data_IF_723977049165
#
_entry.id   IF_723977049165
#
_cell.length_a   1.000
_cell.length_b   1.000
_cell.length_c   1.000
_cell.angle_alpha   90.00
_cell.angle_beta   90.00
_cell.angle_gamma   90.00
#
_symmetry.space_group_name_H-M   'P 1'
#
loop_
_entity.id
_entity.type
_entity.pdbx_description
1 polymer ?
#
# COMPACT_ATOMS: atom_id res chain seq x y z
N UNK A 1 -30.66 -2.57 14.46
CA UNK A 1 -29.03 -3.20 14.97
C UNK A 1 -28.46 -2.91 13.61
N UNK A 2 -27.87 -1.64 14.25
CA UNK A 2 -26.67 -1.08 13.28
C UNK A 2 -25.17 -1.67 14.07
N UNK A 3 -24.56 -2.46 12.99
CA UNK A 3 -23.43 -2.90 13.14
C UNK A 3 -21.84 -2.12 13.41
N UNK A 4 -21.80 -1.18 14.31
CA UNK A 4 -20.72 -0.43 14.04
C UNK A 4 -19.15 -1.24 13.50
N UNK A 5 -18.92 -0.94 12.65
CA UNK A 5 -18.15 -2.01 11.81
C UNK A 5 -17.51 -0.63 10.82
N UNK A 6 -16.68 0.11 11.67
CA UNK A 6 -15.88 0.74 10.68
C UNK A 6 -14.36 1.39 11.93
N UNK A 7 -14.04 1.15 13.04
CA UNK A 7 -13.08 1.53 13.31
C UNK A 7 -12.03 0.60 13.41
N UNK A 8 -12.04 -0.57 13.30
CA UNK A 8 -11.08 -1.82 13.28
C UNK A 8 -10.28 -1.15 11.88
N UNK A 9 -10.60 -1.01 10.84
CA UNK A 9 -9.61 -0.29 10.02
C UNK A 9 -9.19 0.67 9.96
N UNK A 10 -9.86 1.86 10.25
CA UNK A 10 -9.07 2.84 10.53
C UNK A 10 -7.69 2.56 11.83
N UNK A 11 -8.04 1.42 12.70
CA UNK A 11 -6.87 1.79 13.19
C UNK A 11 -5.84 0.40 13.22
N UNK A 12 -6.04 -0.07 11.89
CA UNK A 12 -5.07 -1.04 11.47
C UNK A 12 -4.66 0.47 10.55
N UNK A 13 -5.08 1.31 9.26
CA UNK A 13 -4.51 2.01 9.04
C UNK A 13 -3.90 3.10 9.88
N UNK A 14 -3.92 3.14 10.79
CA UNK A 14 -3.19 3.99 11.94
C UNK A 14 -1.92 2.94 11.90
N UNK A 15 -1.60 2.12 12.08
CA UNK A 15 -0.91 0.86 13.00
C UNK A 15 0.27 0.95 11.67
N UNK A 16 -0.69 0.36 10.62
CA UNK A 16 0.29 0.24 9.55
C UNK A 16 0.85 1.41 8.46
N UNK A 17 0.42 2.62 8.17
CA UNK A 17 0.42 4.19 7.56
C UNK A 17 1.25 5.18 8.64
N UNK A 18 1.01 4.95 9.77
CA UNK A 18 1.72 6.12 10.70
C UNK A 18 1.31 7.28 10.68
N UNK A 19 0.43 7.66 9.49
CA UNK A 19 0.24 8.89 9.47
C UNK A 19 -0.86 9.55 10.48
N UNK A 20 -0.40 10.55 11.36
CA UNK A 20 -1.37 11.61 11.92
C UNK A 20 -1.72 12.51 11.23
N UNK A 21 -2.78 12.26 10.70
CA UNK A 21 -3.64 13.74 10.36
C UNK A 21 -4.47 14.17 11.92
N UNK A 22 -3.64 15.29 12.00
CA UNK A 22 -4.24 16.11 13.22
C UNK A 22 -5.25 16.93 12.50
N UNK A 23 -6.64 16.78 12.54
CA UNK A 23 -7.31 17.64 12.32
C UNK A 23 -7.90 18.67 13.63
N UNK A 24 -7.66 19.99 13.98
CA UNK A 24 -7.86 20.62 14.96
C UNK A 24 -9.15 21.04 14.71
N UNK A 25 -10.18 20.69 16.12
CA UNK A 25 -11.17 21.62 16.22
C UNK A 25 -12.13 22.08 17.95
N UNK A 26 -11.32 22.78 18.51
CA UNK A 26 -12.13 23.21 19.76
C UNK A 26 -12.78 22.61 20.87
N UNK A 27 -13.05 23.22 21.90
CA UNK A 27 -13.25 22.13 23.30
C UNK A 27 -14.44 22.50 24.01
N UNK A 28 -14.93 21.32 24.66
CA UNK A 28 -15.52 21.09 25.42
C UNK A 28 -15.36 20.32 26.99
N UNK A 29 -15.79 20.74 28.24
CA UNK A 29 -15.60 21.20 29.51
C UNK A 29 -15.57 20.19 30.37
N UNK A 30 -15.01 19.62 31.06
CA UNK A 30 -14.47 18.87 32.54
C UNK A 30 -15.64 17.54 32.90
N UNK A 31 -15.39 16.58 33.11
CA UNK A 31 -15.68 16.08 34.37
C UNK A 31 -14.14 15.13 34.81
N UNK A 32 -13.80 15.18 36.13
CA UNK A 32 -13.44 14.94 37.33
C UNK A 32 -14.01 13.43 37.41
N UNK A 33 -13.55 12.19 36.97
CA UNK A 33 -13.42 11.16 37.14
C UNK A 33 -12.24 10.16 37.14
N UNK A 34 -11.30 10.32 38.51
CA UNK A 34 -10.31 9.52 38.52
C UNK A 34 -11.19 7.51 38.57
N UNK A 35 -11.22 7.62 37.09
CA UNK A 35 -11.73 5.74 37.17
C UNK A 35 -9.89 4.93 36.51
N UNK A 36 -9.74 3.84 36.74
CA UNK A 36 -8.76 2.70 36.69
C UNK A 36 -8.25 3.22 35.17
N UNK A 37 -6.75 3.27 35.31
CA UNK A 37 -5.96 3.19 33.61
C UNK A 37 -6.50 1.42 33.20
N UNK A 38 -7.68 1.50 32.17
CA UNK A 38 -7.57 0.25 32.12
C UNK A 38 -6.32 -0.31 31.33
N UNK A 39 -5.96 -1.75 31.41
CA UNK A 39 -4.54 -1.87 30.94
C UNK A 39 -4.49 -1.44 29.29
N UNK A 40 -3.37 -0.57 29.09
CA UNK A 40 -3.11 0.04 27.66
C UNK A 40 -2.69 -1.15 26.77
N UNK A 41 -3.45 -1.98 25.94
CA UNK A 41 -2.57 -2.89 25.27
C UNK A 41 -1.67 -2.12 24.72
N UNK A 42 -0.29 -2.46 25.00
CA UNK A 42 0.71 -2.37 23.91
C UNK A 42 0.83 -3.06 23.07
N UNK A 43 0.70 -2.25 21.76
CA UNK A 43 0.69 -2.99 20.32
C UNK A 43 2.07 -2.55 20.10
N UNK A 44 2.88 -3.16 19.84
CA UNK A 44 4.20 -3.40 19.45
C UNK A 44 4.55 -4.06 17.98
N UNK A 45 5.21 -2.87 16.93
CA UNK A 45 4.88 -3.68 15.38
C UNK A 45 6.14 -4.37 15.69
N UNK A 46 6.08 -5.96 14.86
CA UNK A 46 6.79 -7.12 14.50
C UNK A 46 7.77 -5.85 13.58
N UNK A 47 9.69 -6.87 14.05
CA UNK A 47 10.49 -5.86 13.08
C UNK A 47 10.00 -6.25 11.43
N UNK A 48 9.72 -7.47 10.70
CA UNK A 48 9.04 -7.89 9.99
C UNK A 48 8.32 -6.47 8.91
N UNK A 49 6.77 -6.50 9.81
CA UNK A 49 6.31 -5.45 9.30
C UNK A 49 6.54 -3.92 8.87
N UNK A 50 7.98 -3.67 10.35
CA UNK A 50 8.32 -2.20 9.86
C UNK A 50 9.09 -2.59 8.40
N UNK A 51 10.03 -3.66 8.26
CA UNK A 51 10.91 -4.01 7.18
C UNK A 51 10.02 -3.54 5.50
N UNK A 52 8.62 -4.26 5.69
CA UNK A 52 8.09 -4.55 4.64
C UNK A 52 7.39 -3.08 4.04
N UNK A 53 7.03 -2.15 5.41
CA UNK A 53 6.54 -0.40 5.73
C UNK A 53 7.51 0.10 4.53
N UNK A 54 8.88 -0.01 4.99
CA UNK A 54 10.36 0.59 4.65
C UNK A 54 10.73 0.02 3.10
N UNK A 55 10.11 -0.82 3.00
CA UNK A 55 10.22 -1.36 1.44
C UNK A 55 9.37 -0.59 0.79
N UNK A 56 7.90 -0.97 1.51
CA UNK A 56 7.16 0.10 0.41
C UNK A 56 6.90 1.22 0.19
N UNK A 57 7.62 1.83 1.37
CA UNK A 57 7.77 3.69 1.04
C UNK A 57 8.95 3.56 0.21
N UNK A 58 10.15 2.76 -0.05
CA UNK A 58 11.12 2.81 -0.57
C UNK A 58 10.46 2.52 -2.26
N UNK A 59 9.74 1.67 -2.65
CA UNK A 59 8.77 1.28 -3.80
C UNK A 59 7.77 2.49 -4.05
N UNK A 60 7.10 2.73 -3.45
CA UNK A 60 6.46 4.11 -3.74
C UNK A 60 7.02 5.21 -4.27
N UNK A 61 8.28 5.49 -3.32
CA UNK A 61 9.31 6.20 -4.21
C UNK A 61 9.42 6.66 -5.39
N UNK A 62 9.25 5.39 -5.94
CA UNK A 62 10.42 5.08 -7.47
C UNK A 62 8.76 5.95 -8.40
N UNK A 63 9.75 5.86 -9.41
CA UNK A 63 8.97 6.61 -10.60
C UNK A 63 8.11 5.33 -11.56
N UNK A 64 6.27 5.67 -11.13
CA UNK A 64 5.06 4.86 -11.92
C UNK A 64 6.14 4.25 -13.56
N UNK A 65 6.64 5.37 -14.10
CA UNK A 65 6.79 4.75 -15.77
C UNK A 65 8.45 5.39 -15.61
N UNK A 66 9.25 3.59 -16.20
CA UNK A 66 10.97 4.11 -16.31
C UNK A 66 11.19 4.46 -17.40
N UNK A 67 10.84 5.40 -17.84
CA UNK A 67 10.76 6.51 -18.94
C UNK A 67 12.14 6.02 -19.47
N UNK A 68 13.14 5.84 -18.97
CA UNK A 68 14.48 5.32 -19.66
C UNK A 68 14.30 3.89 -20.47
N UNK A 69 13.80 2.93 -20.42
CA UNK A 69 13.51 1.73 -20.63
C UNK A 69 12.00 1.77 -21.73
N UNK A 70 11.37 2.38 -21.46
CA UNK A 70 10.36 2.75 -22.63
C UNK A 70 11.26 3.72 -23.84
N UNK A 71 12.31 4.61 -23.40
CA UNK A 71 12.59 5.07 -24.97
C UNK A 71 13.90 4.43 -25.51
N UNK A 72 14.39 3.40 -24.61
CA UNK A 72 15.19 2.41 -25.21
C UNK A 72 14.45 1.41 -26.37
N UNK A 73 13.32 0.78 -25.58
CA UNK A 73 12.24 -0.12 -26.41
C UNK A 73 12.11 1.02 -27.71
N UNK A 74 11.36 1.92 -27.27
CA UNK A 74 10.74 2.64 -28.65
C UNK A 74 11.96 3.13 -29.94
N UNK A 75 13.07 2.72 -29.22
CA UNK A 75 14.05 2.96 -30.27
C UNK A 75 14.28 1.78 -31.53
N UNK A 76 14.30 0.79 -30.24
CA UNK A 76 14.05 -0.41 -31.11
C UNK A 76 13.23 -1.00 -31.97
N UNK A 77 11.83 -0.60 -31.79
CA UNK A 77 10.86 -0.14 -32.52
C UNK A 77 10.88 0.39 -34.21
N UNK A 78 11.21 2.12 -33.82
CA UNK A 78 11.73 2.74 -34.82
C UNK A 78 12.58 2.05 -35.81
N UNK A 79 13.86 1.69 -35.47
CA UNK A 79 14.75 0.65 -36.01
C UNK A 79 14.26 -0.35 -36.29
N UNK A 80 13.43 -0.69 -36.55
CA UNK A 80 12.83 -2.61 -36.70
C UNK A 80 13.14 -3.32 -36.21
N UNK A 81 13.89 -3.48 -35.23
CA UNK A 81 14.89 -4.20 -34.26
C UNK A 81 13.63 -4.96 -33.55
N UNK A 82 12.98 -4.51 -32.93
CA UNK A 82 12.43 -5.09 -31.81
C UNK A 82 11.61 -6.05 -32.20
N UNK A 83 11.80 -7.36 -31.66
CA UNK A 83 11.52 -9.02 -32.26
C UNK A 83 11.41 -9.58 -30.89
N UNK A 84 10.15 -9.31 -30.08
CA UNK A 84 9.56 -10.10 -28.74
C UNK A 84 9.79 -11.60 -29.61
N UNK A 85 9.84 -12.68 -28.54
CA UNK A 85 9.30 -14.34 -28.69
C UNK A 85 8.07 -14.26 -28.71
N UNK A 86 7.78 -15.24 -29.58
CA UNK A 86 6.27 -15.47 -29.72
C UNK A 86 5.96 -16.63 -28.39
N UNK A 87 6.86 -16.93 -27.87
CA UNK A 87 6.48 -17.94 -26.61
C UNK A 87 6.53 -17.18 -25.49
N UNK A 88 7.31 -16.20 -25.21
CA UNK A 88 6.92 -14.94 -24.26
C UNK A 88 5.48 -14.63 -24.28
N UNK A 89 5.13 -13.92 -25.27
CA UNK A 89 4.11 -13.42 -25.58
C UNK A 89 2.92 -14.59 -25.17
N UNK A 90 3.22 -15.55 -25.50
CA UNK A 90 2.26 -16.37 -25.40
C UNK A 90 1.44 -17.24 -23.94
N UNK A 91 3.24 -17.11 -23.38
CA UNK A 91 2.95 -16.97 -21.72
C UNK A 91 2.26 -16.05 -20.55
N UNK A 92 2.58 -14.79 -21.25
CA UNK A 92 2.14 -13.54 -20.70
C UNK A 92 0.76 -13.43 -20.87
N UNK A 93 0.46 -13.81 -22.09
CA UNK A 93 -1.40 -14.16 -22.34
C UNK A 93 -1.99 -14.85 -21.38
N UNK A 94 -1.44 -15.84 -21.26
CA UNK A 94 -2.33 -16.99 -20.21
C UNK A 94 -2.08 -16.68 -19.21
N UNK A 95 -0.77 -16.23 -18.58
CA UNK A 95 -0.56 -15.76 -17.10
C UNK A 95 -1.86 -14.49 -16.48
N UNK A 96 -1.70 -13.54 -17.69
CA UNK A 96 -2.84 -12.53 -17.44
C UNK A 96 -3.70 -12.66 -17.27
N UNK A 97 -4.38 -13.45 -18.20
CA UNK A 97 -5.97 -14.36 -18.38
C UNK A 97 -6.38 -14.96 -17.20
N UNK A 98 -5.09 -16.15 -16.56
CA UNK A 98 -4.98 -16.51 -15.46
C UNK A 98 -5.60 -15.65 -13.98
N UNK A 99 -4.48 -14.35 -14.12
CA UNK A 99 -4.41 -13.47 -12.72
C UNK A 99 -5.88 -12.94 -12.94
N UNK A 100 -6.32 -12.46 -13.92
CA UNK A 100 -7.59 -11.69 -14.08
C UNK A 100 -9.17 -12.69 -13.38
N UNK A 101 -8.56 -14.27 -13.43
CA UNK A 101 -9.87 -15.18 -13.35
C UNK A 101 -9.78 -15.55 -11.72
N UNK A 102 -8.74 -15.13 -11.20
CA UNK A 102 -8.79 -15.74 -9.80
C UNK A 102 -8.80 -14.32 -8.79
N UNK A 103 -8.69 -12.78 -9.86
CA UNK A 103 -8.51 -11.54 -8.37
C UNK A 103 -9.98 -10.82 -8.93
#
# INVERSE_FOLDING_TARGET
MQIPGDDRTRLLETVFFGVKKTDQKGPVRSSDQKGEAAPTDRVEISGEAKEYQQLNQVIGSLPEVRSERVAALQQEIEAGTYHPQSEEIAEKLVRSTLLDAVL
#
